data_IF_626783354940
#
_entry.id   IF_626783354940
#
_cell.length_a   1.000
_cell.length_b   1.000
_cell.length_c   1.000
_cell.angle_alpha   90.00
_cell.angle_beta   90.00
_cell.angle_gamma   90.00
#
_symmetry.space_group_name_H-M   'P 1'
#
loop_
_entity.id
_entity.type
_entity.pdbx_description
1 polymer ?
#
# COMPACT_ATOMS: atom_id res chain seq x y z
N UNK A 1 34.67 84.21 2.90
CA UNK A 1 34.29 83.07 2.23
C UNK A 1 35.15 82.47 1.52
N UNK A 2 36.15 82.39 2.17
CA UNK A 2 36.98 80.98 1.33
C UNK A 2 37.61 79.81 2.45
N UNK A 3 37.49 79.87 3.93
CA UNK A 3 37.67 79.15 4.79
C UNK A 3 36.24 77.88 4.83
N UNK A 4 35.23 78.18 4.65
CA UNK A 4 34.11 77.28 4.25
C UNK A 4 34.40 75.95 3.26
N UNK A 5 35.06 76.40 2.41
CA UNK A 5 35.12 75.53 1.05
C UNK A 5 36.67 73.99 1.21
N UNK A 6 37.49 74.72 1.73
CA UNK A 6 38.53 73.87 2.21
C UNK A 6 38.28 72.63 3.23
N UNK A 7 36.97 73.18 4.09
CA UNK A 7 36.70 71.79 5.29
C UNK A 7 35.58 70.43 4.60
N UNK A 8 35.35 71.35 3.37
CA UNK A 8 34.70 70.15 2.41
C UNK A 8 35.08 69.84 1.53
N UNK A 9 36.66 69.74 0.94
CA UNK A 9 37.21 69.25 0.03
C UNK A 9 38.30 68.05 0.91
N UNK A 10 38.61 68.44 2.67
CA UNK A 10 39.44 67.13 3.25
C UNK A 10 38.39 66.67 4.06
N UNK A 11 37.47 66.18 3.15
CA UNK A 11 36.14 65.19 3.82
C UNK A 11 36.61 64.23 2.77
N UNK A 12 36.55 63.94 1.63
CA UNK A 12 36.48 63.01 0.45
C UNK A 12 37.60 62.08 0.39
N UNK A 13 39.48 62.35 0.93
CA UNK A 13 40.18 62.08 0.66
C UNK A 13 40.60 61.02 1.89
N UNK A 14 39.60 60.26 2.42
CA UNK A 14 39.86 59.31 3.48
C UNK A 14 38.69 57.96 3.71
N UNK A 15 38.73 57.44 2.50
CA UNK A 15 38.09 56.46 1.90
C UNK A 15 39.01 55.36 1.30
N UNK A 16 39.80 55.01 1.65
CA UNK A 16 41.02 53.81 1.08
C UNK A 16 40.43 52.59 0.21
N UNK A 17 40.63 52.66 -1.20
CA UNK A 17 40.98 51.66 -1.42
C UNK A 17 40.94 49.88 -1.21
N UNK A 18 39.48 49.65 -2.00
CA UNK A 18 39.04 48.33 -2.15
C UNK A 18 39.99 47.86 -3.85
N UNK A 19 40.73 47.05 -3.98
CA UNK A 19 41.31 46.50 -5.05
C UNK A 19 40.18 46.43 -6.43
N UNK A 20 40.29 46.86 -7.15
CA UNK A 20 39.60 46.60 -8.36
C UNK A 20 40.73 44.60 -8.83
N UNK A 21 39.70 43.65 -7.92
CA UNK A 21 40.21 42.30 -8.71
C UNK A 21 38.38 41.74 -9.17
N UNK A 22 38.57 41.38 -10.55
CA UNK A 22 37.85 40.94 -11.40
C UNK A 22 36.72 40.24 -10.52
N UNK A 23 35.35 40.58 -11.08
CA UNK A 23 34.40 39.59 -11.60
C UNK A 23 34.63 38.33 -11.38
N UNK A 24 34.25 37.76 -10.10
CA UNK A 24 34.05 36.47 -9.44
C UNK A 24 32.92 36.11 -8.60
N UNK A 25 31.59 37.00 -8.91
CA UNK A 25 30.24 36.70 -8.42
C UNK A 25 29.93 35.68 -9.76
N UNK A 26 30.81 34.77 -9.56
CA UNK A 26 29.90 33.71 -10.27
C UNK A 26 28.77 33.33 -9.27
N UNK A 27 27.40 34.31 -9.90
CA UNK A 27 26.09 34.27 -9.68
C UNK A 27 26.02 32.46 -9.91
N UNK A 28 25.60 31.52 -9.08
CA UNK A 28 25.45 30.75 -9.23
C UNK A 28 23.64 30.96 -9.57
N UNK A 29 23.51 31.57 -10.82
CA UNK A 29 22.59 31.42 -11.66
C UNK A 29 21.80 30.02 -11.58
N UNK A 30 21.41 29.41 -10.68
CA UNK A 30 20.46 28.37 -10.92
C UNK A 30 19.97 28.66 -12.63
N UNK A 31 20.47 28.79 -14.19
CA UNK A 31 19.91 28.32 -14.70
C UNK A 31 18.81 27.00 -14.60
N UNK A 32 17.49 27.46 -14.06
CA UNK A 32 16.61 26.36 -13.85
C UNK A 32 16.34 25.50 -15.16
N UNK A 33 17.47 24.98 -15.40
CA UNK A 33 17.13 23.65 -16.96
C UNK A 33 15.39 23.02 -16.70
N UNK A 34 14.93 23.94 -17.47
CA UNK A 34 13.87 23.36 -17.60
C UNK A 34 14.11 21.72 -17.81
N UNK A 35 13.84 20.77 -16.94
CA UNK A 35 13.94 19.29 -17.34
C UNK A 35 13.03 18.51 -16.11
N UNK A 36 12.37 17.75 -16.40
CA UNK A 36 11.58 17.24 -15.93
C UNK A 36 11.80 16.53 -15.25
N UNK A 37 11.68 15.92 -14.12
CA UNK A 37 11.64 15.02 -12.72
C UNK A 37 11.27 14.34 -12.35
N UNK A 38 10.85 12.69 -13.03
CA UNK A 38 9.79 11.67 -12.27
C UNK A 38 9.77 11.24 -10.86
N UNK A 39 9.03 11.59 -9.91
CA UNK A 39 8.94 10.43 -9.04
C UNK A 39 7.99 9.79 -9.45
N UNK A 40 8.51 8.20 -9.05
CA UNK A 40 7.85 7.10 -9.35
C UNK A 40 7.37 6.12 -8.29
N UNK A 41 6.47 5.69 -7.83
CA UNK A 41 6.34 4.65 -6.71
C UNK A 41 5.13 3.71 -7.21
N UNK A 42 5.58 2.65 -6.86
CA UNK A 42 5.03 0.97 -6.56
C UNK A 42 4.42 1.07 -5.61
N UNK A 43 3.15 0.57 -5.72
CA UNK A 43 2.58 -0.02 -4.22
C UNK A 43 1.61 -1.21 -4.27
N UNK A 44 1.99 -2.02 -3.77
CA UNK A 44 0.66 -3.50 -3.52
C UNK A 44 -0.26 -3.04 -2.31
N UNK A 45 -1.60 -3.29 -2.89
CA UNK A 45 -2.43 -2.28 -1.78
C UNK A 45 -3.35 -3.66 -1.18
N UNK A 46 -2.95 -4.48 -1.55
CA UNK A 46 -3.39 -6.08 -0.49
C UNK A 46 -3.04 -6.41 0.54
N UNK A 47 -4.00 -6.41 1.89
CA UNK A 47 -2.95 -6.67 3.23
C UNK A 47 -2.26 -8.20 2.99
N UNK A 48 -3.14 -9.05 2.23
CA UNK A 48 -2.92 -10.58 1.99
C UNK A 48 -3.12 -10.89 0.45
N UNK A 49 -2.05 -11.37 -0.06
CA UNK A 49 -2.00 -12.25 -1.25
C UNK A 49 -2.30 -13.43 -1.31
N UNK A 50 -2.78 -13.73 -2.16
CA UNK A 50 -3.52 -15.35 -2.03
C UNK A 50 -3.40 -15.65 -3.47
N UNK A 51 -3.13 -16.90 -3.73
CA UNK A 51 -3.37 -17.90 -5.06
C UNK A 51 -4.66 -17.48 -5.77
N UNK A 52 -4.91 -17.06 -6.99
CA UNK A 52 -6.19 -17.25 -7.63
C UNK A 52 -7.40 -16.07 -7.10
N UNK A 53 -6.53 -15.25 -6.80
CA UNK A 53 -7.18 -14.25 -6.36
C UNK A 53 -6.11 -12.52 -6.41
N UNK A 54 -7.26 -11.83 -6.68
CA UNK A 54 -7.09 -10.67 -7.42
C UNK A 54 -6.12 -9.70 -6.53
N UNK A 55 -4.57 -9.41 -7.09
CA UNK A 55 -3.51 -8.09 -6.61
C UNK A 55 -3.87 -7.52 -7.20
N UNK A 56 -3.96 -6.29 -6.49
CA UNK A 56 -4.05 -5.09 -7.01
C UNK A 56 -2.61 -4.21 -6.97
N UNK A 57 -2.12 -3.60 -8.24
CA UNK A 57 -0.90 -3.19 -8.00
C UNK A 57 -0.73 -1.63 -8.54
N UNK A 58 -0.44 -0.46 -7.64
CA UNK A 58 -0.60 0.40 -8.24
C UNK A 58 1.01 1.50 -8.52
N UNK A 59 0.70 1.86 -9.45
CA UNK A 59 1.92 3.18 -10.04
C UNK A 59 1.38 4.01 -9.59
N UNK A 60 1.96 5.21 -9.53
CA UNK A 60 2.03 6.55 -9.14
C UNK A 60 3.40 7.19 -9.50
N UNK A 61 3.21 7.88 -10.30
CA UNK A 61 4.38 9.03 -11.46
C UNK A 61 3.90 10.03 -11.36
N UNK A 62 4.98 11.40 -10.28
CA UNK A 62 4.50 12.28 -9.64
C UNK A 62 5.78 13.41 -10.87
N UNK A 63 5.63 14.51 -11.47
CA UNK A 63 6.95 15.28 -12.16
C UNK A 63 6.72 16.46 -11.08
N UNK A 64 7.94 16.31 -10.30
CA UNK A 64 8.92 17.69 -9.53
C UNK A 64 9.58 18.24 -10.58
N UNK A 65 9.66 18.55 -11.74
CA UNK A 65 10.23 18.78 -12.54
C UNK A 65 9.88 20.49 -13.04
N UNK A 66 10.13 21.45 -13.84
CA UNK A 66 10.24 22.58 -13.91
C UNK A 66 9.18 22.06 -15.40
N UNK A 67 9.83 21.80 -16.79
CA UNK A 67 9.42 21.08 -18.06
C UNK A 67 8.47 20.11 -17.58
N UNK A 68 7.58 19.53 -18.94
CA UNK A 68 6.81 18.48 -19.28
C UNK A 68 7.76 16.78 -19.33
N UNK A 69 7.79 16.23 -18.94
CA UNK A 69 8.11 15.50 -18.94
C UNK A 69 7.52 14.21 -20.22
N UNK A 70 8.31 14.01 -21.90
CA UNK A 70 7.43 13.20 -23.03
C UNK A 70 7.59 11.57 -22.78
N UNK A 71 6.93 11.22 -23.63
CA UNK A 71 7.13 9.84 -23.76
C UNK A 71 7.71 9.12 -22.68
N UNK A 72 6.53 9.09 -21.38
CA UNK A 72 6.92 8.80 -20.19
C UNK A 72 6.40 6.98 -20.35
N UNK A 73 7.60 6.07 -20.50
CA UNK A 73 7.09 4.36 -20.35
C UNK A 73 7.56 3.91 -19.22
N UNK A 74 6.05 3.11 -18.54
CA UNK A 74 7.07 2.28 -17.41
C UNK A 74 6.88 0.37 -17.81
N UNK A 75 7.87 -0.01 -17.51
CA UNK A 75 7.95 -1.38 -17.53
C UNK A 75 8.40 -2.43 -16.57
N UNK A 76 7.48 -3.19 -16.43
CA UNK A 76 7.45 -4.08 -15.21
C UNK A 76 8.11 -5.35 -15.84
N UNK A 77 9.30 -6.19 -15.38
CA UNK A 77 9.75 -7.13 -15.76
C UNK A 77 9.53 -8.41 -14.38
N UNK A 78 9.23 -8.35 -12.91
CA UNK A 78 8.65 -8.35 -12.07
C UNK A 78 7.74 -9.79 -12.22
N UNK A 79 6.51 -9.24 -13.31
CA UNK A 79 4.89 -10.44 -13.84
C UNK A 79 5.34 -11.19 -14.57
N UNK A 80 6.32 -12.66 -14.70
CA UNK A 80 5.89 -13.38 -15.86
C UNK A 80 4.44 -13.90 -15.94
N UNK A 81 4.55 -14.23 -17.18
CA UNK A 81 3.24 -14.76 -17.53
C UNK A 81 2.48 -16.61 -17.08
N UNK A 82 3.92 -16.89 -16.39
CA UNK A 82 3.58 -18.09 -16.01
C UNK A 82 3.44 -18.42 -14.60
N UNK A 83 3.22 -17.17 -13.76
CA UNK A 83 3.40 -16.84 -12.39
C UNK A 83 2.19 -16.20 -12.19
N UNK A 84 1.68 -14.84 -13.16
CA UNK A 84 0.47 -14.29 -13.21
C UNK A 84 -0.10 -14.03 -14.61
N UNK A 85 -1.57 -13.67 -13.53
CA UNK A 85 -2.41 -13.68 -15.19
C UNK A 85 -2.53 -12.47 -15.34
N UNK A 86 -2.64 -11.55 -16.30
CA UNK A 86 -3.18 -10.14 -16.54
C UNK A 86 -4.71 -10.20 -16.06
N UNK A 87 -5.49 -9.41 -15.03
CA UNK A 87 -7.00 -9.14 -15.10
C UNK A 87 -7.61 -8.33 -15.92
N UNK A 88 -6.86 -7.18 -15.37
CA UNK A 88 -7.28 -5.86 -15.80
C UNK A 88 -6.32 -5.01 -15.57
N UNK A 89 -5.88 -3.91 -16.50
CA UNK A 89 -4.84 -2.60 -16.92
C UNK A 89 -3.82 -3.45 -17.71
N UNK A 90 -2.37 -2.51 -17.92
CA UNK A 90 -1.60 -3.37 -18.50
C UNK A 90 -0.46 -3.02 -17.66
N UNK A 91 0.21 -4.39 -17.83
CA UNK A 91 1.50 -4.06 -16.68
C UNK A 91 3.06 -3.12 -17.19
N UNK A 92 2.59 -3.05 -18.77
CA UNK A 92 4.00 -1.57 -19.65
C UNK A 92 2.75 -0.88 -20.25
N UNK A 93 3.13 0.26 -19.71
CA UNK A 93 1.85 1.21 -20.32
C UNK A 93 3.11 2.62 -20.69
N UNK A 94 2.41 3.54 -21.38
CA UNK A 94 3.14 4.59 -22.22
C UNK A 94 2.25 5.62 -21.93
N UNK A 95 2.75 6.75 -21.56
CA UNK A 95 1.81 7.74 -21.36
C UNK A 95 2.97 9.44 -22.20
N UNK A 96 1.91 9.58 -22.89
CA UNK A 96 2.39 11.17 -24.24
C UNK A 96 3.05 12.22 -23.79
N UNK A 97 2.47 12.27 -22.44
CA UNK A 97 3.20 13.34 -21.87
C UNK A 97 2.48 13.97 -20.32
N UNK A 98 3.26 14.30 -19.47
CA UNK A 98 3.33 14.55 -18.03
C UNK A 98 3.78 16.06 -17.46
N UNK A 99 2.58 16.84 -17.40
CA UNK A 99 3.29 18.34 -17.64
C UNK A 99 3.63 18.24 -15.75
N UNK A 100 4.45 19.89 -15.69
CA UNK A 100 4.82 20.10 -13.94
C UNK A 100 4.36 20.04 -13.14
N UNK A 101 3.96 19.44 -12.40
CA UNK A 101 3.56 19.57 -10.68
C UNK A 101 2.63 18.42 -11.29
N UNK A 102 2.22 17.52 -12.07
CA UNK A 102 0.93 16.84 -12.62
C UNK A 102 1.12 15.39 -11.93
N UNK A 103 0.13 14.95 -11.74
CA UNK A 103 0.15 13.50 -11.37
C UNK A 103 -0.35 12.35 -12.34
N UNK A 104 0.43 11.25 -12.60
CA UNK A 104 -0.50 10.14 -13.34
C UNK A 104 -0.41 9.15 -12.46
N UNK A 105 -1.44 8.08 -12.15
CA UNK A 105 -1.83 6.98 -11.77
C UNK A 105 -2.70 6.00 -12.49
N UNK A 106 -1.66 4.44 -12.10
CA UNK A 106 -2.23 3.72 -12.94
C UNK A 106 -2.19 2.25 -12.19
N UNK A 107 -3.41 1.34 -12.65
CA UNK A 107 -3.60 0.23 -12.08
C UNK A 107 -3.62 -0.75 -12.33
N UNK A 108 -2.83 -2.11 -11.94
CA UNK A 108 -2.67 -3.38 -12.62
C UNK A 108 -3.63 -4.32 -11.65
N UNK A 109 -4.37 -5.09 -12.01
CA UNK A 109 -5.12 -6.13 -11.00
C UNK A 109 -4.20 -7.52 -12.12
N UNK A 110 -3.60 -8.24 -11.49
CA UNK A 110 -3.05 -9.55 -11.71
C UNK A 110 -3.31 -10.63 -10.76
N UNK A 111 -3.70 -11.98 -11.19
CA UNK A 111 -3.81 -13.16 -10.57
C UNK A 111 -2.83 -14.25 -10.27
N UNK A 112 -2.25 -13.83 -9.62
CA UNK A 112 -0.67 -15.24 -9.31
C UNK A 112 -1.68 -16.84 -9.02
N UNK A 113 -0.94 -17.59 -9.58
CA UNK A 113 -1.13 -18.79 -10.35
C UNK A 113 -0.82 -19.85 -9.48
N UNK A 114 0.47 -19.39 -8.71
CA UNK A 114 1.14 -20.09 -7.96
C UNK A 114 1.01 -19.52 -6.79
N UNK A 115 1.19 -20.23 -5.48
CA UNK A 115 1.42 -19.90 -4.35
C UNK A 115 3.50 -19.73 -4.06
N UNK A 116 3.93 -18.89 -3.05
CA UNK A 116 5.66 -19.25 -2.57
C UNK A 116 5.89 -17.42 -2.41
N UNK A 117 6.90 -17.50 -1.83
CA UNK A 117 8.15 -16.31 -1.99
C UNK A 117 8.01 -15.62 -3.65
N UNK A 118 7.33 -14.30 -3.74
CA UNK A 118 7.69 -13.60 -5.22
C UNK A 118 8.25 -11.77 -5.11
N UNK A 119 9.35 -11.98 -5.46
CA UNK A 119 10.36 -10.92 -5.45
C UNK A 119 9.39 -9.79 -6.01
N UNK A 120 8.79 -8.59 -5.54
CA UNK A 120 8.12 -7.74 -6.41
C UNK A 120 9.08 -6.46 -6.25
N UNK A 121 9.69 -6.70 -7.77
CA UNK A 121 10.97 -5.77 -7.76
C UNK A 121 10.40 -4.70 -8.55
N UNK A 122 11.16 -3.63 -8.60
CA UNK A 122 11.12 -1.91 -9.00
C UNK A 122 10.75 -2.04 -10.49
N UNK A 123 9.83 -1.16 -11.15
CA UNK A 123 9.37 -1.14 -12.13
C UNK A 123 10.58 0.43 -13.43
N UNK A 124 10.81 -0.01 -14.67
CA UNK A 124 11.69 0.89 -14.91
C UNK A 124 10.71 1.56 -15.68
N UNK A 125 11.04 3.31 -15.26
CA UNK A 125 10.61 4.20 -15.76
C UNK A 125 11.42 5.10 -17.17
N UNK A 126 11.52 4.68 -17.94
CA UNK A 126 11.80 5.90 -18.91
C UNK A 126 11.61 6.89 -19.23
N UNK A 127 11.69 8.09 -19.72
CA UNK A 127 10.87 9.04 -19.94
C UNK A 127 11.72 10.05 -21.02
N UNK A 128 11.25 11.60 -21.99
CA UNK A 128 12.32 12.58 -22.24
C UNK A 128 12.28 13.47 -21.07
N UNK A 129 13.63 13.96 -20.90
CA UNK A 129 13.11 15.37 -19.85
C UNK A 129 12.78 16.58 -20.36
N UNK A 130 13.02 16.97 -21.28
CA UNK A 130 12.74 18.27 -22.17
C UNK A 130 12.52 18.30 -23.63
N UNK A 131 11.50 18.59 -24.08
CA UNK A 131 11.13 18.97 -25.67
C UNK A 131 12.17 18.19 -26.99
N UNK A 132 13.72 19.02 -25.99
CA UNK A 132 14.77 18.88 -27.46
C UNK A 132 15.58 18.12 -26.55
N UNK A 133 15.79 17.24 -25.61
CA UNK A 133 16.06 16.07 -24.96
C UNK A 133 15.85 15.02 -26.06
N UNK A 134 16.92 14.36 -26.75
CA UNK A 134 17.65 13.58 -27.57
C UNK A 134 17.59 12.10 -26.53
N UNK A 135 18.08 12.29 -25.35
CA UNK A 135 18.37 10.80 -24.32
C UNK A 135 17.40 10.74 -23.78
N UNK A 136 16.81 9.53 -23.22
CA UNK A 136 16.01 9.25 -22.37
C UNK A 136 16.45 8.35 -20.85
N UNK A 137 15.83 9.81 -20.00
CA UNK A 137 15.86 9.48 -18.91
C UNK A 137 15.42 7.80 -18.37
N UNK A 138 16.41 7.55 -17.32
CA UNK A 138 15.82 6.29 -16.76
C UNK A 138 15.80 6.25 -15.23
N UNK A 139 14.70 6.09 -14.73
CA UNK A 139 14.47 5.86 -13.53
C UNK A 139 13.98 4.78 -13.19
N UNK A 140 13.20 3.86 -11.50
CA UNK A 140 13.18 2.84 -11.13
C UNK A 140 12.17 3.62 -10.03
N UNK A 141 11.35 2.46 -9.97
CA UNK A 141 9.97 3.16 -8.99
C UNK A 141 10.66 2.71 -7.25
N UNK A 142 9.60 2.70 -6.73
CA UNK A 142 9.84 2.11 -5.31
C UNK A 142 9.53 0.80 -5.47
N UNK A 143 10.77 -0.18 -4.88
CA UNK A 143 10.37 -1.85 -4.34
C UNK A 143 9.34 -1.86 -3.01
N UNK A 144 8.48 -2.99 -3.34
CA UNK A 144 8.40 -3.45 -2.46
C UNK A 144 8.60 -4.81 -1.34
N UNK A 145 9.33 -4.80 -2.33
CA UNK A 145 10.36 -6.23 -1.72
C UNK A 145 9.74 -7.80 -2.40
N UNK A 146 10.42 -8.75 -0.90
CA UNK A 146 9.18 -9.95 -0.95
C UNK A 146 8.03 -10.29 -0.57
N UNK A 147 7.40 -10.77 -1.44
CA UNK A 147 6.00 -10.84 -0.61
C UNK A 147 5.53 -12.40 -0.77
N UNK A 148 5.00 -13.06 0.41
CA UNK A 148 4.44 -13.91 0.61
C UNK A 148 3.07 -14.21 -0.03
N UNK A 149 2.76 -15.52 -1.29
CA UNK A 149 2.07 -15.14 -1.73
C UNK A 149 1.11 -17.06 -1.07
N UNK A 150 -0.11 -16.83 -0.47
CA UNK A 150 -0.34 -17.52 0.44
C UNK A 150 -1.32 -18.66 -0.18
N UNK A 151 -1.31 -19.96 -0.17
CA UNK A 151 -1.67 -21.09 -0.57
C UNK A 151 -3.69 -20.89 -0.31
N UNK A 152 -4.66 -21.14 -1.56
CA UNK A 152 -5.49 -20.27 -1.43
C UNK A 152 -6.21 -21.28 -0.09
N UNK A 153 -6.24 -22.84 -0.23
CA UNK A 153 -6.52 -23.45 0.95
C UNK A 153 -6.14 -23.14 2.31
N UNK A 154 -4.57 -22.69 2.75
CA UNK A 154 -4.21 -22.32 3.73
C UNK A 154 -5.10 -20.89 3.90
N UNK A 155 -5.06 -20.32 3.10
CA UNK A 155 -6.26 -18.90 3.35
C UNK A 155 -7.57 -19.12 3.82
N UNK A 156 -8.05 -19.90 2.88
CA UNK A 156 -9.65 -20.18 3.19
C UNK A 156 -9.44 -20.68 5.06
N UNK A 157 -8.75 -21.41 5.63
CA UNK A 157 -8.65 -22.38 6.71
C UNK A 157 -8.57 -20.95 7.97
N UNK A 158 -7.82 -20.13 7.78
CA UNK A 158 -7.60 -18.84 8.61
C UNK A 158 -8.96 -17.97 8.41
N UNK A 159 -9.50 -17.61 6.90
CA UNK A 159 -10.26 -16.73 6.77
C UNK A 159 -11.58 -17.13 6.78
N UNK A 160 -12.56 -18.38 6.89
CA UNK A 160 -13.72 -18.97 6.35
C UNK A 160 -13.85 -19.68 8.03
N UNK A 161 -14.28 -18.78 9.15
CA UNK A 161 -14.58 -19.38 10.36
C UNK A 161 -16.11 -19.64 10.02
N UNK A 162 -16.75 -20.89 9.77
CA UNK A 162 -17.81 -20.82 10.45
C UNK A 162 -18.42 -21.03 11.47
N UNK A 163 -18.18 -20.83 12.47
CA UNK A 163 -17.75 -20.56 14.07
C UNK A 163 -20.00 -19.49 14.39
N UNK A 164 -20.10 -19.03 13.38
CA UNK A 164 -21.50 -18.59 13.28
C UNK A 164 -22.41 -19.15 12.78
N UNK A 165 -22.20 -20.19 12.13
CA UNK A 165 -23.50 -20.89 11.13
C UNK A 165 -23.48 -22.17 12.34
N UNK A 166 -22.40 -22.53 13.04
CA UNK A 166 -22.45 -23.59 14.23
C UNK A 166 -23.00 -22.96 14.88
N UNK A 167 -23.21 -22.13 15.63
CA UNK A 167 -24.02 -21.17 16.70
C UNK A 167 -25.27 -21.30 16.50
N UNK A 168 -25.87 -20.89 14.78
CA UNK A 168 -27.22 -20.38 14.35
C UNK A 168 -27.45 -21.82 14.49
N UNK A 169 -27.12 -22.63 14.25
CA UNK A 169 -27.17 -24.16 13.99
C UNK A 169 -27.48 -24.90 15.43
N UNK A 170 -26.47 -24.64 16.31
CA UNK A 170 -26.96 -24.86 17.84
C UNK A 170 -28.61 -24.39 17.96
N UNK A 171 -28.50 -22.95 18.16
CA UNK A 171 -29.65 -22.27 18.69
C UNK A 171 -31.21 -22.28 18.21
N UNK A 172 -30.91 -22.90 16.80
CA UNK A 172 -32.10 -23.09 15.94
C UNK A 172 -32.45 -24.90 16.12
N UNK A 173 -31.69 -25.71 16.54
CA UNK A 173 -32.12 -26.62 17.03
C UNK A 173 -32.60 -27.44 18.66
N UNK A 174 -31.79 -26.55 19.20
CA UNK A 174 -31.78 -26.08 20.92
C UNK A 174 -33.34 -26.11 21.51
N UNK A 175 -34.84 -25.72 20.33
CA UNK A 175 -35.99 -25.51 21.33
C UNK A 175 -36.46 -26.86 20.89
N UNK A 176 -36.03 -27.65 19.64
CA UNK A 176 -36.31 -29.09 19.40
C UNK A 176 -36.56 -29.65 20.26
N UNK A 177 -34.37 -29.88 20.63
CA UNK A 177 -34.38 -31.06 21.51
C UNK A 177 -34.57 -30.73 23.56
N UNK A 178 -34.13 -29.34 23.16
CA UNK A 178 -34.17 -28.41 25.07
C UNK A 178 -35.58 -28.90 25.31
N UNK A 179 -36.71 -28.56 24.86
CA UNK A 179 -38.13 -28.75 25.23
C UNK A 179 -38.18 -30.36 26.07
N UNK A 180 -38.43 -30.91 24.99
CA UNK A 180 -38.56 -32.45 24.83
C UNK A 180 -37.43 -33.03 26.42
N UNK A 181 -36.63 -32.85 26.24
CA UNK A 181 -35.75 -32.94 27.47
C UNK A 181 -35.78 -32.83 28.82
N UNK A 182 -36.16 -31.25 28.78
CA UNK A 182 -36.30 -30.55 29.84
C UNK A 182 -38.03 -31.31 30.72
N UNK A 183 -39.06 -31.45 29.69
CA UNK A 183 -39.98 -31.69 30.04
C UNK A 183 -39.72 -33.54 30.41
N UNK A 184 -39.26 -34.44 30.01
CA UNK A 184 -38.08 -35.82 30.48
C UNK A 184 -37.94 -35.92 31.62
N UNK A 185 -36.64 -34.79 31.90
CA UNK A 185 -35.86 -34.64 32.71
C UNK A 185 -36.54 -34.57 34.51
N UNK A 186 -37.73 -33.49 34.17
CA UNK A 186 -38.41 -32.91 35.11
C UNK A 186 -39.30 -34.16 35.66
N UNK A 187 -39.79 -35.38 34.85
CA UNK A 187 -40.87 -36.11 34.78
C UNK A 187 -39.84 -36.95 35.73
N UNK A 188 -38.83 -37.39 35.39
CA UNK A 188 -37.87 -38.39 35.24
C UNK A 188 -37.28 -38.23 37.15
N UNK A 189 -37.04 -37.28 37.14
CA UNK A 189 -36.83 -36.68 38.79
C UNK A 189 -37.90 -36.68 39.77
N UNK A 190 -38.73 -36.51 39.47
CA UNK A 190 -40.09 -36.74 40.66
C UNK A 190 -40.33 -38.30 40.77
N UNK A 191 -39.93 -38.98 39.48
CA UNK A 191 -40.55 -40.64 39.34
C UNK A 191 -39.51 -41.30 40.60
N UNK A 192 -38.08 -40.86 40.13
CA UNK A 192 -36.85 -41.17 41.17
C UNK A 192 -37.12 -41.18 42.82
N UNK A 193 -37.55 -39.65 42.73
CA UNK A 193 -37.88 -39.30 44.37
C UNK A 193 -38.67 -39.91 44.98
N UNK A 194 -39.80 -40.85 44.17
CA UNK A 194 -41.00 -41.36 44.90
C UNK A 194 -40.79 -42.64 45.48
N UNK A 195 -40.06 -43.02 44.16
CA UNK A 195 -39.04 -44.62 44.16
C UNK A 195 -38.20 -44.67 45.45
N UNK A 196 -37.71 -43.41 45.77
CA UNK A 196 -36.22 -43.57 46.81
C UNK A 196 -37.22 -43.56 48.30
N UNK A 197 -38.19 -42.86 48.02
CA UNK A 197 -38.59 -42.34 49.54
C UNK A 197 -39.89 -43.84 49.60
N UNK A 198 -40.51 -44.71 48.68
CA UNK A 198 -41.09 -45.91 48.88
C UNK A 198 -40.01 -46.92 49.25
N UNK A 199 -38.73 -47.18 48.56
CA UNK A 199 -38.13 -47.46 49.24
C UNK A 199 -37.40 -47.39 50.44
N UNK A 200 -36.96 -46.23 50.97
CA UNK A 200 -36.99 -46.04 52.47
C UNK A 200 -38.00 -46.22 53.35
N UNK A 201 -39.52 -45.99 53.03
CA UNK A 201 -40.35 -46.17 53.73
C UNK A 201 -40.52 -48.66 53.88
N UNK A 202 -40.57 -49.14 52.73
CA UNK A 202 -39.68 -50.64 52.91
C UNK A 202 -38.85 -51.41 53.68
N UNK A 203 -37.48 -50.36 53.44
CA UNK A 203 -36.35 -50.61 54.46
C UNK A 203 -36.99 -50.26 56.54
N UNK A 204 -37.59 -49.44 56.36
CA UNK A 204 -38.23 -49.05 57.77
C UNK A 204 -39.10 -50.07 58.30
N UNK A 205 -40.11 -50.63 57.34
CA UNK A 205 -41.05 -51.37 58.08
C UNK A 205 -40.59 -52.99 57.73
N UNK A 206 -39.19 -53.03 57.56
CA UNK A 206 -38.54 -54.63 58.40
C UNK A 206 -37.30 -54.48 58.74
N UNK A 207 -37.10 -53.47 59.88
CA UNK A 207 -36.38 -53.93 61.29
C UNK A 207 -38.30 -53.28 62.19
#
# INVERSE_FOLDING_TARGET
>A
MIMKLLVILGLLALGTLVSSDGSAEEQFKVEEENVARILASKLIQNKYLVEGLDVVVRYSLYNVGTAAALQVRVQDAGFGPFDFKPVSGLVNFQLDRLAPGANASHTVVLRPLKYGYFNFTAAQVSYLASETATEETVGFTSEPGEGGIVAFRDYDKKFSPHLLDWVVFAVMTLPSLGIPFMLWYSSKSKYDAVIREKRAESGKKRE
#
